data_IF_487308274371
#
_entry.id   IF_487308274371
#
_cell.length_a   1.000
_cell.length_b   1.000
_cell.length_c   1.000
_cell.angle_alpha   90.00
_cell.angle_beta   90.00
_cell.angle_gamma   90.00
#
_symmetry.space_group_name_H-M   'P 1'
#
loop_
_entity.id
_entity.type
_entity.pdbx_description
1 polymer ?
#
# COMPACT_ATOMS: atom_id res chain seq x y z
N UNK A 1 -15.77 -7.07 10.35
CA UNK A 1 -16.11 -8.48 9.74
C UNK A 1 -18.06 -8.01 9.56
N UNK A 2 -18.39 -7.77 10.30
CA UNK A 2 -19.90 -8.03 10.11
C UNK A 2 -20.47 -6.86 9.71
N UNK A 3 -19.68 -5.60 9.84
CA UNK A 3 -20.09 -4.25 8.77
C UNK A 3 -19.58 -4.90 7.44
N UNK A 4 -18.58 -5.08 7.06
CA UNK A 4 -18.04 -5.29 5.35
C UNK A 4 -19.21 -6.56 4.49
N UNK A 5 -19.30 -7.72 5.88
CA UNK A 5 -20.62 -8.31 5.20
C UNK A 5 -21.92 -8.36 5.09
N UNK A 6 -22.24 -6.97 5.64
CA UNK A 6 -23.48 -6.40 5.80
C UNK A 6 -23.58 -5.66 4.32
N UNK A 7 -22.91 -5.04 4.35
CA UNK A 7 -22.35 -3.91 3.23
C UNK A 7 -21.83 -3.87 1.92
N UNK A 8 -21.40 -5.51 1.36
CA UNK A 8 -20.40 -6.02 0.57
C UNK A 8 -20.93 -7.04 -0.06
N UNK A 9 -20.20 -7.66 -1.17
CA UNK A 9 -20.53 -8.43 -1.64
C UNK A 9 -18.62 -9.55 -1.51
N UNK A 10 -18.23 -8.88 -0.85
CA UNK A 10 -16.48 -9.69 -0.29
C UNK A 10 -16.85 -11.24 0.43
N UNK A 11 -16.58 -11.58 -0.33
CA UNK A 11 -16.46 -13.32 0.29
C UNK A 11 -15.59 -13.52 1.96
N UNK A 12 -16.48 -12.58 3.06
CA UNK A 12 -15.91 -12.67 4.39
C UNK A 12 -16.40 -13.71 5.01
N UNK A 13 -15.48 -14.69 6.34
CA UNK A 13 -15.79 -15.34 6.72
C UNK A 13 -16.93 -15.26 7.77
N UNK A 14 -18.28 -15.67 8.01
CA UNK A 14 -19.35 -14.95 9.02
C UNK A 14 -18.57 -15.26 10.62
N UNK A 15 -19.21 -14.19 11.43
CA UNK A 15 -18.55 -14.70 12.62
C UNK A 15 -19.76 -15.23 13.51
N UNK A 16 -19.74 -16.51 14.04
CA UNK A 16 -20.61 -17.30 14.80
C UNK A 16 -20.52 -16.78 16.40
N UNK A 17 -18.96 -16.61 16.64
CA UNK A 17 -18.95 -16.33 17.96
C UNK A 17 -17.83 -15.28 18.44
N UNK A 18 -17.69 -14.99 19.62
CA UNK A 18 -16.54 -14.30 19.94
C UNK A 18 -16.37 -13.89 21.30
N UNK A 19 -15.25 -13.55 22.12
CA UNK A 19 -15.31 -13.41 23.18
C UNK A 19 -14.04 -13.88 24.87
N UNK A 20 -14.35 -14.20 25.71
CA UNK A 20 -12.84 -13.89 26.35
C UNK A 20 -13.02 -15.23 27.26
N UNK A 21 -12.45 -16.75 27.28
CA UNK A 21 -12.96 -17.94 28.01
C UNK A 21 -11.78 -18.40 28.33
N UNK A 22 -11.13 -19.34 29.56
CA UNK A 22 -10.20 -20.08 29.97
C UNK A 22 -10.63 -21.60 28.78
N UNK A 23 -9.78 -21.28 28.34
CA UNK A 23 -9.01 -22.31 27.15
C UNK A 23 -8.29 -23.30 27.16
N UNK A 24 -7.52 -23.09 28.09
CA UNK A 24 -6.43 -23.60 28.60
C UNK A 24 -6.33 -24.20 29.56
N UNK A 25 -6.84 -25.85 29.96
CA UNK A 25 -7.03 -26.55 31.11
C UNK A 25 -6.02 -25.94 32.40
N UNK A 26 -4.59 -25.92 31.89
CA UNK A 26 -3.46 -25.32 32.75
C UNK A 26 -3.65 -24.32 32.93
N UNK A 27 -4.33 -23.00 32.28
CA UNK A 27 -4.11 -21.76 32.92
C UNK A 27 -5.00 -20.71 33.49
N UNK A 28 -5.30 -20.11 34.28
CA UNK A 28 -6.55 -19.43 35.10
C UNK A 28 -6.56 -17.85 34.05
N UNK A 29 -5.91 -17.45 33.32
CA UNK A 29 -5.85 -16.64 32.63
C UNK A 29 -7.43 -16.98 31.13
N UNK A 30 -7.94 -15.72 31.06
CA UNK A 30 -9.05 -15.77 30.11
C UNK A 30 -8.10 -15.45 28.50
N UNK A 31 -8.25 -16.16 27.24
CA UNK A 31 -8.02 -15.95 25.88
C UNK A 31 -9.40 -15.62 25.26
N UNK A 32 -8.56 -14.53 24.59
CA UNK A 32 -9.52 -13.96 23.45
C UNK A 32 -9.71 -15.00 22.26
N UNK A 33 -11.22 -15.24 21.43
CA UNK A 33 -11.04 -16.33 20.86
C UNK A 33 -12.57 -15.58 19.88
N UNK A 34 -12.40 -15.87 18.61
CA UNK A 34 -13.59 -15.70 17.69
C UNK A 34 -13.87 -17.49 16.36
N UNK A 35 -14.75 -17.70 16.68
CA UNK A 35 -15.32 -18.57 15.68
C UNK A 35 -15.88 -18.26 14.52
N UNK A 36 -15.04 -18.30 13.39
CA UNK A 36 -15.96 -18.57 11.72
C UNK A 36 -16.12 -19.38 11.15
N UNK A 37 -16.65 -19.22 9.87
CA UNK A 37 -16.77 -19.59 8.94
C UNK A 37 -15.47 -20.61 8.27
N UNK A 38 -15.40 -21.91 8.01
CA UNK A 38 -14.52 -22.73 7.48
C UNK A 38 -14.71 -21.97 6.09
N UNK A 39 -13.43 -20.77 5.30
CA UNK A 39 -13.56 -20.96 4.48
C UNK A 39 -13.23 -22.24 3.32
N UNK A 40 -13.60 -22.78 2.06
CA UNK A 40 -13.14 -23.84 1.36
C UNK A 40 -12.53 -22.98 0.25
N UNK A 41 -11.66 -23.94 -0.16
CA UNK A 41 -10.33 -24.09 -0.96
C UNK A 41 -8.99 -23.84 -0.39
N UNK A 42 -8.37 -23.08 -0.92
CA UNK A 42 -6.63 -22.97 -0.47
C UNK A 42 -6.26 -22.21 -0.37
N UNK A 43 -4.97 -21.66 0.37
CA UNK A 43 -4.35 -20.31 0.41
C UNK A 43 -3.46 -19.95 -0.70
N UNK A 44 -3.55 -18.67 -1.42
CA UNK A 44 -2.89 -18.36 -2.27
C UNK A 44 -1.55 -18.19 -1.77
N UNK A 45 -0.97 -18.91 -2.64
CA UNK A 45 0.66 -18.95 -2.95
C UNK A 45 1.45 -18.51 -4.05
N UNK A 46 2.26 -17.55 -4.32
CA UNK A 46 3.20 -16.82 -5.26
C UNK A 46 3.07 -17.66 -6.31
N UNK A 47 4.00 -19.19 -5.81
CA UNK A 47 4.40 -20.06 -6.82
C UNK A 47 2.82 -20.84 -7.71
N UNK A 48 1.67 -20.74 -6.91
CA UNK A 48 0.74 -21.26 -7.49
C UNK A 48 -0.18 -20.33 -8.45
N UNK A 49 0.25 -18.66 -8.19
CA UNK A 49 -0.81 -17.77 -8.85
C UNK A 49 0.27 -17.33 -10.26
N UNK A 50 1.83 -17.60 -9.61
CA UNK A 50 2.79 -17.43 -11.41
C UNK A 50 2.55 -18.03 -12.19
N UNK A 51 2.22 -19.75 -11.96
CA UNK A 51 2.06 -20.63 -12.98
C UNK A 51 0.80 -21.20 -13.31
N UNK A 52 -0.11 -19.95 -12.77
CA UNK A 52 -1.43 -20.56 -13.14
C UNK A 52 -1.73 -19.96 -14.73
N UNK A 53 -2.68 -20.23 -15.64
CA UNK A 53 -2.99 -20.07 -17.06
C UNK A 53 -3.23 -18.10 -16.54
N UNK A 54 -2.47 -17.48 -18.06
CA UNK A 54 -3.38 -15.71 -18.03
C UNK A 54 -3.96 -15.64 -17.52
N UNK A 55 -5.11 -16.24 -18.12
CA UNK A 55 -6.90 -16.51 -17.88
C UNK A 55 -7.26 -16.34 -16.22
N UNK A 56 -7.06 -16.98 -15.51
CA UNK A 56 -6.84 -17.21 -14.30
C UNK A 56 -6.56 -15.90 -13.62
N UNK A 57 -5.21 -15.78 -13.70
CA UNK A 57 -4.44 -14.67 -13.27
C UNK A 57 -5.42 -13.58 -13.39
N UNK A 58 -5.99 -12.93 -14.76
CA UNK A 58 -6.69 -11.93 -14.86
C UNK A 58 -8.01 -11.84 -14.59
N UNK A 59 -8.13 -13.14 -14.22
CA UNK A 59 -10.01 -12.77 -13.63
C UNK A 59 -9.84 -13.08 -12.01
N UNK A 60 -8.60 -13.65 -11.69
CA UNK A 60 -8.24 -13.36 -9.94
C UNK A 60 -8.13 -11.68 -9.86
N UNK A 61 -6.97 -11.11 -11.13
CA UNK A 61 -7.39 -9.62 -10.83
C UNK A 61 -8.43 -8.44 -10.68
N UNK A 62 -8.89 -9.33 -11.90
CA UNK A 62 -10.71 -8.57 -12.40
C UNK A 62 -11.33 -8.86 -10.56
N UNK A 63 -11.50 -10.07 -10.08
CA UNK A 63 -12.09 -9.59 -8.74
C UNK A 63 -11.73 -9.00 -7.65
N UNK A 64 -10.25 -8.76 -7.81
CA UNK A 64 -9.52 -8.25 -6.80
C UNK A 64 -9.44 -6.97 -6.84
N UNK A 65 -9.93 -6.35 -7.91
CA UNK A 65 -10.24 -4.96 -8.20
C UNK A 65 -11.30 -4.62 -7.60
N UNK A 66 -12.69 -5.71 -8.14
CA UNK A 66 -14.10 -5.40 -7.47
C UNK A 66 -14.02 -5.52 -6.15
N UNK A 67 -13.08 -6.20 -5.36
CA UNK A 67 -13.14 -5.95 -3.60
C UNK A 67 -12.89 -4.56 -3.47
N UNK A 68 -11.68 -4.16 -3.97
CA UNK A 68 -11.22 -2.92 -3.64
C UNK A 68 -11.94 -1.87 -4.04
N UNK A 69 -12.85 -2.02 -5.01
CA UNK A 69 -13.84 -0.79 -5.34
C UNK A 69 -14.70 -0.88 -4.51
N UNK A 70 -15.63 -2.40 -4.27
CA UNK A 70 -16.35 -2.29 -2.94
C UNK A 70 -15.99 -1.72 -1.66
N UNK A 71 -14.70 -1.81 -1.60
CA UNK A 71 -14.38 -1.70 -0.13
C UNK A 71 -14.02 0.10 -0.27
N UNK A 72 -14.00 0.37 -1.58
CA UNK A 72 -14.06 2.06 -1.38
C UNK A 72 -15.06 2.89 -1.35
N UNK A 73 -16.16 2.02 -1.84
CA UNK A 73 -17.48 2.55 -1.52
C UNK A 73 -17.97 2.63 -0.16
N UNK A 74 -17.48 1.90 0.88
CA UNK A 74 -17.56 1.87 2.13
C UNK A 74 -16.79 3.47 2.92
N UNK A 75 -17.39 4.43 2.75
CA UNK A 75 -17.19 5.43 3.54
C UNK A 75 -17.23 6.08 5.11
N UNK A 76 -15.73 6.39 5.74
CA UNK A 76 -15.90 6.51 6.93
C UNK A 76 -15.73 8.03 7.15
N UNK A 77 -16.09 8.95 8.61
CA UNK A 77 -15.82 9.79 8.71
C UNK A 77 -14.52 10.34 9.01
N UNK A 78 -13.47 9.35 9.52
CA UNK A 78 -11.82 9.62 9.77
C UNK A 78 -11.26 8.05 9.95
N UNK A 79 -10.09 8.09 9.80
CA UNK A 79 -9.36 7.25 9.86
C UNK A 79 -8.90 6.98 11.33
N UNK A 80 -9.11 5.44 11.41
CA UNK A 80 -9.72 4.74 12.88
C UNK A 80 -10.67 4.83 13.09
N UNK A 81 -12.14 5.56 12.49
CA UNK A 81 -12.84 5.29 12.63
C UNK A 81 -13.39 3.98 12.58
N UNK A 82 -14.48 3.60 13.77
CA UNK A 82 -15.53 2.17 13.38
C UNK A 82 -16.78 2.79 13.02
N UNK A 83 -16.95 3.92 12.98
CA UNK A 83 -18.37 4.39 12.55
C UNK A 83 -18.15 4.95 11.12
N UNK A 84 -19.63 4.53 9.83
CA UNK A 84 -20.06 5.57 9.00
C UNK A 84 -20.06 6.82 8.63
N UNK A 85 -19.77 7.56 7.69
CA UNK A 85 -19.65 8.91 7.74
C UNK A 85 -21.14 8.95 7.93
N UNK A 86 -21.63 10.20 8.40
CA UNK A 86 -23.35 10.53 8.13
C UNK A 86 -22.27 12.35 6.89
N UNK A 87 -21.84 12.23 5.92
CA UNK A 87 -22.23 13.47 4.62
C UNK A 87 -21.17 14.40 5.42
N UNK A 88 -19.47 13.91 4.94
CA UNK A 88 -18.09 15.44 5.08
C UNK A 88 -17.64 14.75 3.84
N UNK A 89 -17.07 16.13 3.25
CA UNK A 89 -16.27 16.01 1.76
C UNK A 89 -14.89 15.64 1.86
N UNK A 90 -14.30 14.91 2.81
CA UNK A 90 -13.03 14.50 2.93
C UNK A 90 -13.12 12.81 3.86
N UNK A 91 -13.69 11.63 3.31
CA UNK A 91 -13.88 10.59 4.03
C UNK A 91 -12.29 9.48 3.76
N UNK A 92 -12.39 8.42 4.24
CA UNK A 92 -11.78 7.60 5.18
C UNK A 92 -12.63 6.27 4.69
N UNK A 93 -11.71 5.49 3.77
CA UNK A 93 -12.19 4.04 3.33
C UNK A 93 -11.65 2.87 4.18
N UNK A 94 -12.32 1.82 4.55
CA UNK A 94 -11.63 0.88 5.03
C UNK A 94 -10.72 -0.06 3.74
N UNK A 95 -9.20 -0.51 4.48
CA UNK A 95 -8.40 -0.69 3.58
C UNK A 95 -7.69 -2.11 4.23
N UNK A 96 -7.36 -3.24 3.83
CA UNK A 96 -6.53 -4.61 4.65
C UNK A 96 -5.34 -3.87 4.31
N UNK A 97 -5.14 -3.40 5.38
CA UNK A 97 -3.48 -2.71 5.29
C UNK A 97 -1.94 -4.17 5.17
N UNK A 98 -2.91 -5.51 5.53
CA UNK A 98 -1.98 -6.31 5.55
C UNK A 98 -2.37 -7.68 4.57
N UNK A 99 -2.92 -7.44 3.45
CA UNK A 99 -3.27 -7.89 2.42
C UNK A 99 -2.12 -9.00 1.76
N UNK A 100 -1.81 -9.93 2.59
CA UNK A 100 -0.76 -11.08 2.34
C UNK A 100 -1.68 -11.90 1.16
N UNK A 101 -0.82 -12.66 0.45
CA UNK A 101 -0.69 -14.27 -0.23
C UNK A 101 -1.77 -15.18 0.49
N UNK A 102 -1.52 -15.57 1.52
CA UNK A 102 -1.79 -16.38 2.38
C UNK A 102 -3.18 -15.87 3.29
N UNK A 103 -3.84 -14.69 3.19
CA UNK A 103 -4.61 -14.10 3.46
C UNK A 103 -5.93 -13.91 2.84
N UNK A 104 -6.12 -14.62 1.63
CA UNK A 104 -6.63 -14.45 0.43
C UNK A 104 -6.92 -16.44 0.32
N UNK A 105 -8.04 -17.12 -0.24
CA UNK A 105 -8.16 -18.22 -0.24
C UNK A 105 -8.95 -18.53 -1.33
N UNK A 106 -8.42 -19.38 -2.33
CA UNK A 106 -8.80 -19.25 -3.55
C UNK A 106 -8.95 -21.08 -4.30
N UNK A 107 -10.27 -21.15 -5.15
CA UNK A 107 -9.98 -22.31 -5.43
C UNK A 107 -8.90 -22.91 -6.69
N UNK A 108 -9.40 -24.12 -7.22
CA UNK A 108 -8.25 -24.54 -8.44
C UNK A 108 -8.07 -23.45 -9.45
N UNK A 109 -9.33 -22.71 -10.11
CA UNK A 109 -9.39 -21.74 -11.45
C UNK A 109 -8.61 -20.61 -10.72
N UNK A 110 -7.99 -20.29 -9.33
CA UNK A 110 -8.05 -18.80 -9.02
C UNK A 110 -8.86 -18.28 -8.55
N UNK A 111 -10.28 -18.66 -8.67
CA UNK A 111 -11.34 -17.70 -8.08
C UNK A 111 -11.53 -17.30 -6.51
N UNK A 112 -11.20 -16.23 -6.29
CA UNK A 112 -11.29 -15.89 -4.89
C UNK A 112 -12.49 -16.69 -3.74
N UNK A 113 -12.36 -17.14 -3.07
CA UNK A 113 -13.46 -17.79 -2.49
C UNK A 113 -13.37 -17.25 -1.07
N UNK A 114 -12.66 -16.40 -0.26
CA UNK A 114 -12.49 -15.93 0.91
C UNK A 114 -11.29 -14.54 1.12
N UNK A 115 -11.62 -13.91 1.62
CA UNK A 115 -10.73 -12.69 2.40
C UNK A 115 -10.62 -13.31 4.00
N UNK A 116 -9.30 -13.75 4.21
CA UNK A 116 -9.65 -13.74 5.72
C UNK A 116 -8.57 -12.26 6.39
N UNK A 117 -8.34 -12.94 7.52
CA UNK A 117 -7.24 -12.10 8.34
C UNK A 117 -7.54 -10.30 8.27
N UNK A 118 -8.89 -10.15 9.06
CA UNK A 118 -9.24 -8.64 8.94
C UNK A 118 -8.50 -8.08 10.40
N UNK A 119 -7.93 -8.76 10.87
CA UNK A 119 -7.15 -7.88 12.61
C UNK A 119 -6.47 -6.67 12.31
N UNK A 120 -5.35 -6.60 10.73
CA UNK A 120 -5.23 -5.36 10.70
C UNK A 120 -5.98 -3.95 9.81
N UNK A 121 -7.38 -4.77 9.63
CA UNK A 121 -8.41 -3.69 9.05
C UNK A 121 -8.00 -2.52 9.42
N UNK A 122 -7.71 -1.01 8.79
CA UNK A 122 -7.93 0.15 9.16
C UNK A 122 -8.73 0.94 8.10
N UNK A 123 -9.35 1.87 9.04
CA UNK A 123 -10.03 2.87 8.18
C UNK A 123 -8.66 4.32 7.62
N UNK A 124 -8.55 4.27 6.08
CA UNK A 124 -7.41 4.99 5.96
C UNK A 124 -8.00 6.23 5.13
N UNK A 125 -7.05 7.49 4.88
CA UNK A 125 -7.24 8.48 4.01
C UNK A 125 -7.49 7.66 2.69
N UNK A 126 -8.94 8.41 1.99
CA UNK A 126 -8.72 7.88 0.22
C UNK A 126 -7.67 7.60 -0.28
N UNK A 127 -6.67 8.35 0.10
CA UNK A 127 -5.38 8.76 -0.98
C UNK A 127 -4.32 8.02 -0.54
N UNK A 128 -4.63 6.99 0.78
CA UNK A 128 -3.51 6.26 0.97
C UNK A 128 -3.83 4.73 0.95
N UNK A 129 -5.23 4.40 0.50
CA UNK A 129 -5.48 2.99 -0.64
C UNK A 129 -5.08 2.66 -1.64
N UNK A 130 -3.94 2.06 -0.95
CA UNK A 130 -2.46 1.23 -2.05
C UNK A 130 -2.98 -0.61 -2.37
N UNK A 131 -3.16 -0.83 -3.61
CA UNK A 131 -3.15 -2.14 -3.63
C UNK A 131 -1.79 -2.77 -2.71
N UNK A 132 -2.13 -4.45 -2.66
CA UNK A 132 -1.08 -5.15 -1.99
C UNK A 132 0.57 -4.89 -2.36
N UNK A 133 1.93 -4.81 -1.29
CA UNK A 133 2.82 -4.60 -1.88
C UNK A 133 3.29 -5.95 -2.71
N UNK A 134 3.21 -6.68 -2.59
CA UNK A 134 3.61 -7.36 -3.84
C UNK A 134 2.91 -7.54 -5.09
N UNK A 135 1.86 -6.93 -5.52
CA UNK A 135 1.59 -6.63 -7.01
C UNK A 135 2.26 -5.02 -7.33
N UNK A 136 2.59 -3.97 -5.81
CA UNK A 136 3.41 -2.82 -6.51
C UNK A 136 4.68 -2.89 -6.96
N UNK A 137 5.29 -3.90 -6.21
CA UNK A 137 6.75 -3.75 -6.20
C UNK A 137 7.10 -5.06 -7.07
N UNK A 138 6.52 -5.36 -7.50
CA UNK A 138 6.61 -6.66 -8.86
C UNK A 138 6.56 -6.04 -10.37
N UNK A 139 7.27 -5.45 -10.94
CA UNK A 139 6.81 -5.34 -12.57
C UNK A 139 5.80 -5.76 -13.38
N UNK A 140 6.16 -7.14 -13.31
CA UNK A 140 5.31 -8.07 -14.14
C UNK A 140 3.63 -8.22 -13.53
N UNK A 141 3.51 -7.95 -12.23
CA UNK A 141 2.33 -8.29 -11.17
C UNK A 141 1.31 -7.07 -11.74
N UNK A 142 2.52 -6.30 -11.60
CA UNK A 142 1.96 -5.09 -11.66
C UNK A 142 1.58 -3.93 -12.89
N UNK A 143 2.44 -4.38 -14.08
CA UNK A 143 1.70 -4.59 -15.32
C UNK A 143 0.67 -5.24 -15.65
N UNK A 144 0.31 -6.59 -15.65
CA UNK A 144 -0.87 -7.36 -15.88
C UNK A 144 -1.94 -6.61 -15.00
N UNK A 145 -1.97 -6.26 -13.39
CA UNK A 145 -3.19 -5.86 -13.23
C UNK A 145 -3.41 -4.33 -13.11
N UNK A 146 -2.59 -3.50 -13.55
CA UNK A 146 -2.77 -2.43 -14.73
C UNK A 146 -3.67 -2.36 -15.81
N UNK A 147 -3.71 -3.36 -16.26
CA UNK A 147 -3.82 -4.17 -17.93
C UNK A 147 -5.54 -4.50 -17.63
N UNK A 148 -5.41 -5.02 -16.39
CA UNK A 148 -7.32 -5.74 -16.15
C UNK A 148 -7.58 -4.71 -15.65
N UNK A 149 -7.50 -3.70 -14.95
CA UNK A 149 -7.87 -2.25 -14.06
C UNK A 149 -8.01 -1.43 -15.29
N UNK A 150 -7.06 -1.21 -16.46
CA UNK A 150 -7.90 -0.03 -17.69
C UNK A 150 -8.55 -1.14 -18.42
N UNK A 151 -9.08 -2.22 -18.50
CA UNK A 151 -9.75 -2.99 -19.06
C UNK A 151 -11.61 -2.99 -18.96
N UNK A 152 -11.23 -2.60 -17.24
CA UNK A 152 -12.54 -2.84 -16.52
C UNK A 152 -13.36 -0.98 -16.49
N UNK A 153 -12.25 0.07 -16.17
CA UNK A 153 -12.40 1.11 -15.94
C UNK A 153 -12.50 2.28 -16.85
N UNK A 154 -11.67 1.82 -18.14
CA UNK A 154 -11.29 2.78 -19.12
C UNK A 154 -10.06 3.83 -18.78
N UNK A 155 -10.48 5.01 -19.33
CA UNK A 155 -9.73 6.54 -19.28
C UNK A 155 -9.97 6.82 -17.63
N UNK A 156 -10.81 5.82 -16.82
CA UNK A 156 -11.30 6.44 -15.54
C UNK A 156 -10.34 5.53 -14.51
N UNK A 157 -9.28 4.77 -15.07
CA UNK A 157 -8.53 3.68 -14.29
C UNK A 157 -7.42 4.35 -14.01
N UNK A 158 -6.63 5.69 -14.90
CA UNK A 158 -5.66 6.60 -14.49
C UNK A 158 -6.29 7.04 -13.04
N UNK A 159 -7.24 7.44 -12.87
CA UNK A 159 -7.73 8.78 -12.06
C UNK A 159 -8.20 7.77 -10.59
N UNK A 160 -8.50 6.14 -11.06
CA UNK A 160 -8.59 5.55 -9.56
C UNK A 160 -7.19 4.86 -9.43
N UNK A 161 -6.37 4.84 -10.24
CA UNK A 161 -4.75 4.88 -9.91
C UNK A 161 -4.06 5.84 -9.30
N UNK A 162 -4.26 7.17 -9.64
CA UNK A 162 -3.77 8.41 -9.23
C UNK A 162 -3.92 8.51 -7.85
N UNK A 163 -5.00 7.83 -7.34
CA UNK A 163 -5.49 8.01 -5.70
C UNK A 163 -5.40 7.06 -5.09
N UNK A 164 -5.14 5.84 -5.84
CA UNK A 164 -4.88 4.78 -4.98
C UNK A 164 -2.63 4.93 -4.68
N UNK A 165 -2.17 5.76 -5.33
CA UNK A 165 -0.93 5.32 -5.41
C UNK A 165 -0.16 7.00 -4.22
N UNK A 166 -0.93 7.44 -3.69
CA UNK A 166 -0.48 8.84 -2.90
C UNK A 166 0.19 8.22 -1.71
N UNK A 167 0.77 7.79 -1.50
CA UNK A 167 2.21 7.19 -0.80
C UNK A 167 3.27 7.60 -1.22
N UNK A 168 3.76 8.95 -0.95
CA UNK A 168 5.35 9.64 -1.34
C UNK A 168 6.38 8.13 -1.45
N UNK A 169 6.55 7.40 -0.48
CA UNK A 169 8.09 6.46 -0.82
C UNK A 169 7.85 5.35 -1.53
N UNK A 170 6.21 5.01 -1.74
CA UNK A 170 6.28 4.08 -3.06
C UNK A 170 5.62 4.54 -4.49
N UNK A 171 4.79 5.59 -4.36
CA UNK A 171 5.36 6.71 -5.36
C UNK A 171 6.73 6.31 -6.18
N UNK A 172 7.81 6.97 -5.68
CA UNK A 172 9.39 6.97 -6.27
C UNK A 172 9.50 5.70 -7.36
N UNK A 173 9.09 4.41 -6.58
CA UNK A 173 9.60 3.42 -7.74
C UNK A 173 8.40 3.19 -9.00
N UNK A 174 6.97 3.56 -8.23
CA UNK A 174 6.16 3.67 -9.40
C UNK A 174 6.08 4.49 -10.40
N UNK A 175 6.75 5.90 -10.17
CA UNK A 175 6.85 7.07 -11.08
C UNK A 175 7.90 6.57 -12.04
N UNK A 176 9.14 6.47 -11.22
CA UNK A 176 10.16 6.29 -11.97
C UNK A 176 10.33 4.69 -13.11
N UNK A 177 9.52 3.38 -12.27
CA UNK A 177 9.23 2.89 -13.55
C UNK A 177 8.22 2.86 -14.06
N UNK A 178 7.37 3.63 -13.87
CA UNK A 178 6.35 3.35 -15.28
C UNK A 178 5.63 4.84 -15.38
N UNK A 179 5.94 6.01 -14.76
CA UNK A 179 5.61 7.13 -15.61
C UNK A 179 6.42 7.72 -15.69
N UNK A 180 7.78 7.87 -15.40
CA UNK A 180 9.00 8.52 -16.06
C UNK A 180 8.86 8.26 -17.58
N UNK A 181 9.24 6.92 -17.99
CA UNK A 181 9.62 6.76 -19.21
C UNK A 181 8.51 7.51 -20.16
N UNK A 182 7.32 7.51 -19.67
CA UNK A 182 6.28 8.17 -20.81
C UNK A 182 6.49 9.74 -20.92
N UNK A 183 6.88 10.38 -19.89
CA UNK A 183 7.21 11.85 -19.59
C UNK A 183 8.26 12.04 -19.90
N UNK A 184 9.21 11.71 -19.96
CA UNK A 184 10.74 11.84 -19.89
C UNK A 184 11.45 10.79 -20.76
N UNK A 185 12.32 10.93 -21.64
CA UNK A 185 13.29 9.95 -22.43
C UNK A 185 14.84 10.11 -22.04
N UNK A 186 14.92 10.98 -21.33
CA UNK A 186 16.35 11.43 -20.43
C UNK A 186 16.57 10.25 -19.05
N UNK A 187 17.77 9.67 -19.07
CA UNK A 187 17.24 8.97 -17.43
C UNK A 187 17.53 9.90 -16.46
N UNK A 188 16.63 9.05 -15.03
CA UNK A 188 16.04 10.53 -14.13
C UNK A 188 17.31 10.53 -13.71
N UNK A 189 18.50 10.41 -13.47
CA UNK A 189 19.73 10.89 -12.99
C UNK A 189 19.89 12.35 -13.50
N UNK A 190 20.08 12.36 -14.60
CA UNK A 190 19.95 13.43 -15.50
C UNK A 190 18.87 14.44 -15.28
N UNK A 191 17.66 14.36 -15.44
CA UNK A 191 16.52 15.61 -15.05
C UNK A 191 16.09 15.88 -13.95
N UNK A 192 16.54 15.20 -12.69
CA UNK A 192 16.86 15.12 -11.17
C UNK A 192 17.51 16.46 -11.02
N UNK A 193 18.83 15.90 -11.64
CA UNK A 193 19.88 17.01 -11.76
C UNK A 193 19.35 18.40 -12.28
N UNK A 194 19.21 18.01 -13.31
CA UNK A 194 18.70 19.98 -14.47
C UNK A 194 17.72 20.21 -13.58
N UNK A 195 16.87 19.72 -12.89
CA UNK A 195 15.90 20.55 -12.24
C UNK A 195 16.00 21.34 -11.09
N UNK A 196 17.48 20.58 -10.31
CA UNK A 196 18.27 21.18 -9.09
C UNK A 196 19.08 21.87 -9.71
N UNK A 197 19.30 22.29 -10.91
CA UNK A 197 20.10 23.81 -11.44
C UNK A 197 19.84 24.89 -11.42
N UNK A 198 18.51 25.17 -11.11
CA UNK A 198 17.99 26.10 -11.10
C UNK A 198 18.19 26.79 -10.00
N UNK A 199 18.75 28.17 -9.53
CA UNK A 199 19.18 28.79 -9.14
C UNK A 199 17.87 28.99 -7.36
N UNK A 200 16.86 29.71 -7.69
CA UNK A 200 15.48 29.43 -6.60
C UNK A 200 15.19 28.05 -6.10
N UNK A 201 15.44 26.83 -7.11
CA UNK A 201 15.39 25.50 -6.29
C UNK A 201 16.46 25.17 -5.75
N UNK A 202 17.91 25.43 -5.69
CA UNK A 202 18.83 25.10 -5.16
C UNK A 202 18.74 26.05 -3.37
N UNK A 203 18.03 27.37 -3.18
CA UNK A 203 17.85 28.03 -2.46
C UNK A 203 16.88 26.78 -1.33
N UNK A 204 15.37 26.57 -2.42
CA UNK A 204 14.23 26.22 -1.67
C UNK A 204 14.95 24.85 -0.69
N UNK A 205 15.53 23.69 -1.47
CA UNK A 205 16.73 22.76 -1.12
C UNK A 205 17.35 22.59 0.04
N UNK A 206 17.93 24.07 0.08
CA UNK A 206 18.97 24.62 1.40
C UNK A 206 17.95 24.81 2.35
N UNK A 207 17.03 25.66 2.32
CA UNK A 207 16.17 25.68 3.37
C UNK A 207 15.35 24.56 4.15
N UNK A 208 15.09 23.93 2.99
CA UNK A 208 14.35 22.08 3.32
C UNK A 208 15.57 21.41 4.53
N UNK A 209 16.65 21.40 3.89
CA UNK A 209 17.62 20.34 4.79
C UNK A 209 17.98 21.19 6.10
N UNK A 210 18.12 22.57 5.89
CA UNK A 210 18.35 23.33 7.25
C UNK A 210 16.98 23.29 8.03
N UNK A 211 15.63 23.48 7.55
CA UNK A 211 14.46 22.70 8.65
C UNK A 211 14.51 21.28 8.87
N UNK A 212 15.31 20.19 8.14
CA UNK A 212 15.11 19.05 8.51
C UNK A 212 16.20 18.66 9.64
N UNK A 213 17.62 19.42 9.54
CA UNK A 213 18.82 19.19 10.70
C UNK A 213 17.60 20.02 11.55
N UNK A 214 17.29 20.78 11.69
CA UNK A 214 16.39 21.92 12.82
C UNK A 214 15.85 20.76 13.75
N UNK A 215 14.92 20.12 12.86
CA UNK A 215 13.76 19.28 13.20
C UNK A 215 14.24 17.62 13.69
N UNK A 216 15.14 17.34 12.76
CA UNK A 216 16.03 15.75 13.58
C UNK A 216 16.32 16.21 14.95
N UNK A 217 17.26 17.73 14.94
CA UNK A 217 17.77 17.92 16.55
C UNK A 217 16.80 18.06 17.45
N UNK A 218 16.08 18.48 17.05
CA UNK A 218 14.65 18.39 18.24
C UNK A 218 13.93 17.40 18.54
N UNK A 219 13.79 16.31 17.58
CA UNK A 219 13.44 15.04 18.35
C UNK A 219 14.40 14.15 18.66
N UNK A 220 15.77 14.15 18.60
CA UNK A 220 16.81 13.78 19.30
C UNK A 220 17.13 14.24 20.89
N UNK A 221 16.98 15.57 20.93
CA UNK A 221 16.65 16.28 22.52
C UNK A 221 15.45 15.85 23.31
N UNK A 222 14.08 15.84 22.49
CA UNK A 222 13.40 15.72 23.30
C UNK A 222 12.58 13.37 23.31
N UNK A 223 13.38 13.25 22.60
CA UNK A 223 13.71 11.45 22.72
C UNK A 223 13.10 11.34 21.90
N UNK A 224 12.57 11.63 21.09
CA UNK A 224 11.44 11.50 19.86
C UNK A 224 11.32 11.06 18.34
N UNK A 225 13.32 10.59 18.33
CA UNK A 225 13.54 10.25 17.41
C UNK A 225 13.98 8.78 17.66
N UNK A 226 13.25 7.97 16.29
CA UNK A 226 13.69 6.48 16.35
C UNK A 226 14.18 6.00 15.36
N UNK A 227 15.35 5.51 15.35
CA UNK A 227 16.85 5.31 14.46
C UNK A 227 16.47 4.10 13.57
N UNK A 228 15.65 4.31 12.47
CA UNK A 228 15.77 3.49 11.27
C UNK A 228 17.19 3.74 10.40
N UNK A 229 18.27 2.30 11.28
CA UNK A 229 19.48 2.08 10.19
C UNK A 229 19.47 2.06 8.84
N UNK A 230 18.38 0.99 8.51
CA UNK A 230 18.49 0.63 6.98
C UNK A 230 17.94 1.62 6.54
N UNK A 231 17.26 2.76 6.25
CA UNK A 231 16.70 4.24 5.77
C UNK A 231 17.94 5.22 6.21
N UNK A 232 18.48 5.28 7.10
CA UNK A 232 19.69 5.90 7.23
C UNK A 232 20.93 6.05 6.34
N UNK A 233 21.57 4.53 6.65
CA UNK A 233 22.52 4.16 5.36
C UNK A 233 21.34 4.25 3.80
N UNK A 234 20.69 4.16 3.24
CA UNK A 234 20.04 4.49 2.09
C UNK A 234 20.59 5.66 1.94
N UNK A 235 20.21 6.80 2.61
CA UNK A 235 20.06 8.10 2.28
C UNK A 235 21.31 8.79 2.40
N UNK A 236 22.45 8.27 3.14
CA UNK A 236 23.52 8.20 3.46
C UNK A 236 24.65 8.32 2.35
N UNK A 237 24.15 6.76 1.16
CA UNK A 237 24.96 6.37 0.28
C UNK A 237 24.72 7.42 -0.75
N UNK A 238 23.47 7.77 -0.74
CA UNK A 238 22.41 8.99 -1.69
C UNK A 238 23.38 10.48 -1.68
N UNK A 239 23.43 10.76 -0.12
CA UNK A 239 24.01 12.09 -0.44
C UNK A 239 25.27 12.20 -0.42
N UNK A 240 26.03 10.98 -0.10
CA UNK A 240 27.90 10.79 -0.46
C UNK A 240 27.52 10.35 -2.25
N UNK A 241 26.85 10.18 -2.79
CA UNK A 241 26.85 10.49 -4.84
C UNK A 241 26.53 11.67 -4.71
N UNK A 242 25.38 12.32 -4.29
CA UNK A 242 25.34 13.62 -4.58
C UNK A 242 26.62 14.64 -4.71
N UNK A 243 27.62 14.46 -3.39
CA UNK A 243 28.27 15.49 -2.84
C UNK A 243 29.76 14.78 -3.47
N UNK A 244 30.10 13.92 -4.26
CA UNK A 244 30.94 13.46 -4.24
C UNK A 244 31.02 14.10 -5.91
N UNK A 245 29.73 14.00 -6.53
CA UNK A 245 29.35 14.72 -7.70
C UNK A 245 29.88 16.55 -7.84
N UNK A 246 29.05 16.91 -6.82
CA UNK A 246 29.76 18.62 -6.81
C UNK A 246 31.02 19.12 -6.81
N UNK A 247 31.40 18.44 -5.78
CA UNK A 247 33.31 18.45 -5.20
C UNK A 247 34.25 17.94 -6.65
N UNK A 248 33.66 17.05 -7.70
CA UNK A 248 34.36 16.64 -8.89
C UNK A 248 34.20 18.06 -9.95
N UNK A 249 32.93 19.10 -9.56
CA UNK A 249 32.73 19.98 -10.72
C UNK A 249 33.41 21.44 -9.89
N UNK A 250 33.91 21.21 -8.79
CA UNK A 250 34.17 22.46 -8.45
C UNK A 250 36.39 22.30 -8.67
N UNK A 251 36.62 21.43 -9.27
CA UNK A 251 37.82 21.35 -9.11
C UNK A 251 37.71 21.14 -11.00
N UNK A 252 37.03 21.51 -11.91
CA UNK A 252 36.90 21.72 -13.30
C UNK A 252 36.88 23.14 -13.65
#
# INVERSE_FOLDING_TARGET
MQYIQENTQIPVPRVHAYGQAQLLRNNSAKQAFMILDHIKGQQLVEKQFSNGSEQHRRQFYSELIDIFAQLRGLEFSAAGSLMPARLEVSGSIPAIVDLRWSNIMVDHELHITGILDWEWAATVPVNNFTPPSWITTSKDYFAEFRSVLASKHGSSAHVQLLKIFRKPHHLVNVFYTFIYPQLYTEPREKVIREYFLCEQKQLELQRLLQNSERYTKYLRENNLFVDDEEADQRENEWMAKVQAYYDSKQKS
#
